data_IF_468471920381
#
_entry.id   IF_468471920381
#
_cell.length_a   1.000
_cell.length_b   1.000
_cell.length_c   1.000
_cell.angle_alpha   90.00
_cell.angle_beta   90.00
_cell.angle_gamma   90.00
#
_symmetry.space_group_name_H-M   'P 1'
#
loop_
_entity.id
_entity.type
_entity.pdbx_description
1 polymer ?
#
# COMPACT_ATOMS: atom_id res chain seq x y z
N UNK A 1 13.66 1.24 10.34
CA UNK A 1 12.06 1.24 10.20
C UNK A 1 11.17 1.98 11.76
N UNK A 2 10.73 3.39 11.02
CA UNK A 2 9.74 4.16 12.45
C UNK A 2 8.06 4.04 11.89
N UNK A 3 7.70 2.92 11.90
CA UNK A 3 6.13 2.57 11.16
C UNK A 3 5.41 3.14 13.49
N UNK A 4 4.98 4.22 12.84
CA UNK A 4 4.32 4.65 14.46
C UNK A 4 3.45 3.38 15.38
N UNK A 5 3.36 3.52 16.76
CA UNK A 5 2.03 2.79 16.88
C UNK A 5 0.61 3.11 16.50
N UNK A 6 0.47 3.72 16.21
CA UNK A 6 -0.85 4.51 15.56
C UNK A 6 -0.80 3.65 14.25
N UNK A 7 0.06 3.57 13.00
CA UNK A 7 -0.04 2.60 12.22
C UNK A 7 -0.30 1.07 12.25
N UNK A 8 0.71 0.61 13.25
CA UNK A 8 0.31 -0.20 13.74
C UNK A 8 -0.74 -0.79 13.89
N UNK A 9 -1.82 -0.17 14.99
CA UNK A 9 -2.74 -0.02 15.64
C UNK A 9 -4.02 -0.79 14.39
N UNK A 10 -3.60 0.42 13.36
CA UNK A 10 -4.72 0.25 12.15
C UNK A 10 -4.63 -0.76 11.32
N UNK A 11 -3.15 -0.96 11.09
CA UNK A 11 -2.85 -2.64 10.31
C UNK A 11 -3.17 -3.91 11.49
N UNK A 12 -3.47 -3.74 12.67
CA UNK A 12 -3.71 -5.08 13.54
C UNK A 12 -5.43 -5.04 13.49
N UNK A 13 -5.99 -3.84 13.58
CA UNK A 13 -8.05 -3.34 13.63
C UNK A 13 -8.38 -4.03 11.83
N UNK A 14 -7.59 -3.34 10.88
CA UNK A 14 -7.63 -4.01 9.62
C UNK A 14 -8.02 -5.34 9.41
N UNK A 15 -6.53 -5.87 9.71
CA UNK A 15 -6.58 -7.46 9.59
C UNK A 15 -7.50 -8.29 11.05
N UNK A 16 -8.40 -7.80 11.40
CA UNK A 16 -9.33 -8.13 12.43
C UNK A 16 -8.93 -8.90 13.88
N UNK A 17 -7.51 -8.36 13.70
CA UNK A 17 -6.59 -8.87 15.10
C UNK A 17 -6.62 -10.12 14.73
N UNK A 18 -6.21 -10.77 13.44
CA UNK A 18 -5.47 -12.41 13.45
C UNK A 18 -4.73 -12.29 12.08
N UNK A 19 -3.74 -13.41 12.15
CA UNK A 19 -2.41 -12.98 11.49
C UNK A 19 -3.09 -13.32 10.63
N UNK A 20 -2.46 -12.69 9.32
CA UNK A 20 -2.69 -12.78 7.83
C UNK A 20 -3.12 -13.86 7.21
N UNK A 21 -1.76 -14.79 7.80
CA UNK A 21 -1.39 -15.74 6.64
C UNK A 21 -2.43 -17.31 7.37
N UNK A 22 -2.36 -17.08 8.81
CA UNK A 22 -3.30 -18.47 8.88
C UNK A 22 -4.49 -18.37 10.00
N UNK A 23 -4.89 -17.02 9.75
CA UNK A 23 -5.93 -16.22 10.42
C UNK A 23 -6.24 -17.06 12.24
N UNK A 24 -5.09 -17.01 12.98
CA UNK A 24 -4.78 -17.38 14.33
C UNK A 24 -5.39 -15.84 15.11
N UNK A 25 -6.16 -15.70 15.58
CA UNK A 25 -6.79 -14.67 16.33
C UNK A 25 -5.24 -14.41 17.59
N UNK A 26 -4.62 -13.07 17.74
CA UNK A 26 -3.17 -12.35 17.91
C UNK A 26 -4.05 -11.39 19.02
N UNK A 27 -3.42 -11.45 20.59
CA UNK A 27 -3.56 -9.90 21.29
C UNK A 27 -2.59 -8.88 20.48
N UNK A 28 -2.33 -8.06 20.38
CA UNK A 28 -1.79 -6.90 20.14
C UNK A 28 0.35 -6.79 20.13
N UNK A 29 0.30 -7.29 21.35
CA UNK A 29 1.74 -7.45 21.88
C UNK A 29 2.05 -8.69 21.36
N UNK A 30 1.32 -9.86 20.96
CA UNK A 30 1.75 -10.77 19.96
C UNK A 30 1.91 -10.62 18.76
N UNK A 31 1.68 -9.56 18.32
CA UNK A 31 2.20 -9.59 16.47
C UNK A 31 2.97 -8.70 16.37
N UNK A 32 3.65 -9.53 15.43
CA UNK A 32 4.72 -8.92 13.82
C UNK A 32 3.64 -7.98 13.38
N UNK A 33 4.42 -6.89 12.60
CA UNK A 33 4.13 -7.12 11.40
C UNK A 33 5.31 -7.47 9.77
N UNK A 34 4.75 -7.99 8.53
CA UNK A 34 5.21 -8.26 7.93
C UNK A 34 4.98 -7.48 6.69
N UNK A 35 6.14 -7.77 5.75
CA UNK A 35 5.67 -6.84 4.24
C UNK A 35 5.44 -8.35 3.37
N UNK A 36 3.91 -8.25 3.09
CA UNK A 36 3.45 -8.87 1.80
C UNK A 36 4.28 -8.75 0.53
N UNK A 37 4.54 -7.68 -0.07
CA UNK A 37 5.83 -7.30 -0.78
C UNK A 37 7.33 -7.57 0.44
N UNK A 38 8.07 -8.21 -0.29
CA UNK A 38 8.98 -8.18 0.42
C UNK A 38 10.05 -7.16 0.14
N UNK A 39 10.61 -6.49 1.26
CA UNK A 39 11.76 -5.09 1.02
C UNK A 39 13.00 -5.77 0.38
N UNK A 40 13.23 -6.82 0.53
CA UNK A 40 14.42 -7.49 -0.79
C UNK A 40 14.20 -7.00 -2.36
N UNK A 41 13.12 -7.42 -2.40
CA UNK A 41 12.33 -7.05 -3.73
C UNK A 41 11.36 -6.16 -4.16
N UNK A 42 11.99 -4.92 -3.36
CA UNK A 42 11.53 -3.63 -3.72
C UNK A 42 10.16 -3.45 -2.96
N UNK A 43 9.36 -4.07 -1.79
CA UNK A 43 8.56 -3.34 -0.69
C UNK A 43 8.86 -2.04 -0.11
N UNK A 44 8.00 -1.68 0.09
CA UNK A 44 7.84 -0.37 1.07
C UNK A 44 7.26 -0.53 2.39
N UNK A 45 7.50 0.80 2.98
CA UNK A 45 6.66 0.47 4.33
C UNK A 45 5.20 0.87 4.77
N UNK A 46 4.56 1.05 3.45
CA UNK A 46 2.97 1.26 3.03
C UNK A 46 2.25 0.51 3.93
N UNK A 47 1.10 1.45 5.04
CA UNK A 47 0.66 0.25 5.62
C UNK A 47 -0.25 -0.84 4.30
N UNK A 48 -0.98 -0.53 3.35
CA UNK A 48 -1.49 -1.12 1.95
C UNK A 48 -0.26 -2.73 1.96
N UNK A 49 1.25 -2.45 2.74
CA UNK A 49 2.13 -3.14 2.12
C UNK A 49 2.37 -4.38 3.08
N UNK A 50 1.96 -3.88 4.21
CA UNK A 50 2.25 -4.16 6.07
C UNK A 50 0.96 -5.15 6.36
N UNK A 51 1.00 -6.55 6.90
CA UNK A 51 0.02 -7.33 7.28
C UNK A 51 -0.05 -7.78 8.55
N UNK A 52 -1.04 -7.99 9.18
CA UNK A 52 -0.87 -8.74 10.87
C UNK A 52 -0.80 -9.86 10.71
N UNK A 53 1.00 -10.44 11.42
CA UNK A 53 1.49 -11.44 11.43
C UNK A 53 1.90 -12.23 12.63
N UNK A 54 1.87 -13.76 12.70
CA UNK A 54 2.47 -14.40 13.73
C UNK A 54 3.70 -14.11 13.60
N UNK A 55 4.83 -14.79 14.63
CA UNK A 55 6.36 -14.64 14.53
C UNK A 55 6.43 -15.93 13.81
N UNK A 56 5.67 -17.55 13.96
CA UNK A 56 5.42 -18.27 13.11
C UNK A 56 5.44 -18.13 11.52
N UNK A 57 4.20 -17.79 11.26
CA UNK A 57 4.07 -17.54 9.58
C UNK A 57 4.90 -16.61 8.90
N UNK A 58 5.69 -15.26 10.01
CA UNK A 58 6.29 -14.15 9.82
C UNK A 58 7.64 -15.36 9.36
N UNK A 59 8.35 -15.96 10.27
CA UNK A 59 9.53 -16.68 10.55
C UNK A 59 9.62 -17.54 8.99
N UNK A 60 8.20 -18.13 8.35
CA UNK A 60 7.87 -19.25 7.17
C UNK A 60 8.07 -18.50 5.97
N UNK A 61 7.20 -17.38 6.19
CA UNK A 61 7.28 -16.17 5.06
C UNK A 61 8.34 -15.87 4.03
N UNK A 62 9.47 -15.22 5.49
CA UNK A 62 10.71 -14.44 5.14
C UNK A 62 10.63 -13.82 4.01
N UNK A 63 11.40 -13.70 2.71
CA UNK A 63 11.21 -13.10 1.97
C UNK A 63 10.64 -13.51 0.23
N UNK A 64 9.94 -14.76 0.78
CA UNK A 64 8.91 -15.23 -0.81
C UNK A 64 8.20 -14.55 -0.93
N UNK A 65 7.91 -14.15 -2.42
CA UNK A 65 7.03 -13.27 -2.54
C UNK A 65 5.81 -13.98 -3.16
N UNK A 66 4.63 -14.16 -2.06
CA UNK A 66 2.95 -14.40 -2.51
C UNK A 66 2.53 -14.67 -3.96
N UNK A 67 2.34 -15.31 -4.91
CA UNK A 67 1.57 -15.21 -6.61
C UNK A 67 0.60 -14.53 -6.35
N UNK A 68 -0.27 -14.18 -5.43
CA UNK A 68 -1.12 -13.31 -5.47
C UNK A 68 -0.95 -11.94 -4.69
N UNK A 69 0.38 -11.40 -4.92
CA UNK A 69 0.70 -10.31 -4.42
C UNK A 69 -0.22 -9.11 -4.83
N UNK A 70 -0.42 -8.89 -6.50
CA UNK A 70 -0.91 -7.91 -7.04
C UNK A 70 -2.24 -7.78 -6.41
N UNK A 71 -3.29 -8.81 -6.58
CA UNK A 71 -4.70 -8.94 -5.99
C UNK A 71 -4.65 -8.72 -4.58
N UNK A 72 -3.92 -9.11 -3.63
CA UNK A 72 -3.86 -8.61 -2.70
C UNK A 72 -3.78 -7.06 -2.08
N UNK A 73 -2.50 -6.81 -2.74
CA UNK A 73 -2.20 -5.53 -2.25
C UNK A 73 -3.01 -4.19 -3.03
N UNK A 74 -3.84 -4.76 -4.03
CA UNK A 74 -4.31 -4.00 -5.08
C UNK A 74 -5.63 -3.54 -3.80
N UNK A 75 -6.15 -4.34 -3.55
CA UNK A 75 -7.47 -4.65 -2.52
C UNK A 75 -6.92 -3.74 -1.03
N UNK A 76 -5.79 -3.80 -0.59
CA UNK A 76 -5.07 -3.38 0.67
C UNK A 76 -4.91 -1.96 0.37
N UNK A 77 -4.42 -1.28 -0.94
CA UNK A 77 -4.38 -0.11 -1.00
C UNK A 77 -5.41 0.24 -0.85
N UNK A 78 -6.58 0.25 -2.13
CA UNK A 78 -7.64 0.83 -2.25
C UNK A 78 -8.63 0.62 -0.55
N UNK A 79 -8.45 -0.15 1.00
CA UNK A 79 -8.42 -0.12 1.52
C UNK A 79 -8.31 1.57 2.20
N UNK A 80 -6.87 1.35 2.46
CA UNK A 80 -6.29 2.21 3.17
C UNK A 80 -6.39 3.71 2.64
N UNK A 81 -6.85 3.59 1.33
CA UNK A 81 -7.53 4.87 0.10
C UNK A 81 -8.39 5.04 1.09
N UNK A 82 -9.29 4.34 1.35
CA UNK A 82 -11.13 4.49 1.57
C UNK A 82 -10.94 5.41 3.44
N UNK A 83 -9.97 4.56 4.03
CA UNK A 83 -9.45 4.63 5.39
C UNK A 83 -8.31 6.09 5.71
N UNK A 84 -8.80 6.68 4.59
CA UNK A 84 -7.88 7.86 4.72
C UNK A 84 -6.10 7.83 5.23
N UNK A 85 -5.83 6.62 5.05
CA UNK A 85 -4.62 6.39 5.01
C UNK A 85 -3.61 6.40 3.90
N UNK A 86 -4.09 7.26 2.97
CA UNK A 86 -2.82 7.72 1.74
C UNK A 86 -3.40 8.58 1.13
N UNK A 87 -2.01 9.87 1.43
CA UNK A 87 -2.02 11.00 1.19
C UNK A 87 -1.67 12.05 0.34
N UNK A 88 -1.97 13.13 -0.18
CA UNK A 88 -0.99 13.65 -1.14
C UNK A 88 0.03 14.74 -0.17
N UNK A 89 1.14 14.65 -0.83
CA UNK A 89 2.24 15.38 -0.42
C UNK A 89 2.92 16.42 -1.41
N UNK A 90 2.60 17.38 -0.65
CA UNK A 90 3.36 18.32 -1.92
C UNK A 90 2.56 18.51 -3.71
N UNK A 91 1.17 18.17 -3.74
CA UNK A 91 0.62 17.99 -4.98
C UNK A 91 -0.49 19.36 -4.95
N UNK A 92 -0.65 19.62 -6.19
CA UNK A 92 -1.55 20.64 -6.79
C UNK A 92 -2.97 19.92 -7.16
N UNK A 93 -3.36 19.02 -5.77
CA UNK A 93 -4.69 18.82 -6.44
C UNK A 93 -5.14 18.11 -4.88
N UNK A 94 -6.70 19.13 -5.44
CA UNK A 94 -7.29 18.45 -3.85
C UNK A 94 -7.71 17.23 -3.16
N UNK A 95 -7.80 17.05 -1.70
CA UNK A 95 -7.53 15.71 -1.61
C UNK A 95 -9.11 14.98 -1.41
N UNK A 96 -10.33 15.50 -1.93
CA UNK A 96 -10.91 14.59 -1.82
C UNK A 96 -11.40 14.35 -3.52
N UNK A 97 -10.60 15.32 -4.34
CA UNK A 97 -10.24 14.75 -6.00
C UNK A 97 -8.95 13.86 -6.09
N UNK A 98 -8.33 13.81 -4.97
CA UNK A 98 -7.21 12.86 -5.30
C UNK A 98 -7.50 11.36 -4.57
N UNK A 99 -8.40 11.58 -3.63
CA UNK A 99 -8.92 10.06 -3.22
C UNK A 99 -10.21 10.07 -4.21
N UNK A 100 -11.29 10.35 -4.85
CA UNK A 100 -11.37 10.06 -6.09
C UNK A 100 -10.94 9.53 -6.80
N UNK A 101 -9.64 9.90 -7.80
CA UNK A 101 -9.12 9.02 -8.69
C UNK A 101 -7.82 7.64 -8.14
N UNK A 102 -7.82 8.00 -6.54
CA UNK A 102 -6.81 6.32 -6.37
C UNK A 102 -8.14 5.60 -5.99
N UNK A 103 -9.32 5.76 -5.88
CA UNK A 103 -10.56 4.77 -6.13
C UNK A 103 -10.42 3.86 -7.63
N UNK A 104 -10.06 4.53 -8.78
CA UNK A 104 -10.43 4.07 -9.67
C UNK A 104 -8.80 3.68 -10.59
N UNK A 105 -8.10 3.19 -9.21
CA UNK A 105 -7.07 2.75 -9.53
C UNK A 105 -7.35 0.95 -10.04
N UNK A 106 -6.42 0.47 -10.86
CA UNK A 106 -6.99 -1.08 -11.62
C UNK A 106 -5.77 -2.15 -11.47
N UNK A 107 -4.40 -1.42 -11.31
CA UNK A 107 -3.52 -2.45 -11.65
C UNK A 107 -1.85 -1.67 -10.71
N UNK A 108 -1.41 -2.56 -10.63
CA UNK A 108 0.42 -2.03 -9.85
C UNK A 108 1.18 -2.13 -11.07
N UNK A 109 1.59 -0.33 -11.63
CA UNK A 109 2.57 -0.88 -13.04
C UNK A 109 3.98 -1.07 -12.84
N UNK A 110 4.27 -0.92 -11.33
CA UNK A 110 5.50 -1.52 -10.85
C UNK A 110 5.84 -1.34 -9.60
N UNK A 111 6.85 -1.85 -9.31
CA UNK A 111 7.04 -2.05 -7.50
C UNK A 111 8.58 -1.81 -7.76
N UNK A 112 9.30 -0.87 -7.30
CA UNK A 112 10.68 -0.55 -6.66
C UNK A 112 10.90 -0.16 -5.41
N UNK A 113 11.37 1.26 -5.17
CA UNK A 113 11.91 1.85 -3.73
C UNK A 113 10.40 2.75 -3.90
N UNK A 114 9.54 2.33 -4.40
CA UNK A 114 7.36 3.22 -4.37
C UNK A 114 6.90 2.03 -4.79
N UNK A 115 5.85 1.76 -4.58
CA UNK A 115 4.79 1.43 -5.74
C UNK A 115 4.39 2.26 -6.89
N UNK A 116 3.77 2.34 -7.68
CA UNK A 116 3.58 2.98 -8.75
C UNK A 116 2.22 1.91 -9.33
N UNK A 117 0.75 2.94 -8.55
CA UNK A 117 -0.49 2.35 -9.14
C UNK A 117 -1.11 2.98 -10.58
N UNK A 118 -1.72 2.51 -11.16
CA UNK A 118 -2.07 2.71 -12.35
C UNK A 118 -3.60 3.11 -12.28
N UNK A 119 -4.90 3.61 -12.81
CA UNK A 119 -5.58 4.35 -13.72
C UNK A 119 -5.52 4.11 -15.01
N UNK A 120 -6.91 4.15 -15.40
CA UNK A 120 -7.15 4.49 -17.21
C UNK A 120 -6.22 5.53 -17.55
N UNK A 121 -6.10 6.51 -16.64
CA UNK A 121 -5.69 8.05 -17.04
C UNK A 121 -4.65 8.71 -16.19
N UNK A 122 -4.20 7.43 -15.26
CA UNK A 122 -3.12 8.19 -14.40
C UNK A 122 -2.08 7.33 -13.57
N UNK A 123 -1.09 7.46 -12.97
CA UNK A 123 -0.47 6.88 -12.43
C UNK A 123 0.33 7.69 -11.49
N UNK A 124 -0.14 7.13 -10.08
CA UNK A 124 0.13 7.00 -9.02
C UNK A 124 1.44 6.64 -8.03
N UNK A 125 2.58 7.52 -7.65
CA UNK A 125 3.70 7.10 -6.91
C UNK A 125 3.50 7.43 -5.25
N UNK A 126 3.13 6.02 -4.70
CA UNK A 126 3.19 6.05 -3.67
C UNK A 126 4.78 5.51 -2.64
N UNK A 127 4.68 6.17 -1.88
CA UNK A 127 6.02 5.88 -0.61
C UNK A 127 5.51 6.74 0.85
N UNK A 128 5.91 5.89 1.74
CA UNK A 128 5.42 5.80 3.35
C UNK A 128 4.03 6.64 3.89
N UNK A 129 3.36 5.87 2.97
CA UNK A 129 1.87 6.36 2.68
C UNK A 129 1.46 7.77 2.05
N UNK A 130 2.30 8.33 1.47
CA UNK A 130 2.10 9.40 0.23
C UNK A 130 2.15 9.42 -0.52
N UNK A 131 0.95 9.90 -1.64
CA UNK A 131 1.20 10.71 -2.84
C UNK A 131 2.34 11.26 -3.06
N UNK A 132 3.41 11.00 -3.77
CA UNK A 132 4.56 11.63 -4.10
C UNK A 132 4.83 12.40 -5.38
N UNK A 133 3.83 11.60 -5.99
CA UNK A 133 3.93 12.26 -7.55
C UNK A 133 2.55 11.53 -8.31
N UNK A 134 1.42 12.64 -9.51
CA UNK A 134 0.73 11.96 -10.01
C UNK A 134 1.20 12.16 -11.59
N UNK A 135 0.88 11.34 -12.54
CA UNK A 135 1.24 11.84 -13.43
C UNK A 135 0.16 11.46 -14.79
N UNK A 136 -0.11 12.14 -15.37
CA UNK A 136 -1.43 11.87 -16.40
C UNK A 136 -1.19 11.22 -17.49
N UNK A 137 -1.85 10.27 -18.24
CA UNK A 137 -1.50 9.37 -19.13
C UNK A 137 -2.57 9.66 -20.33
N UNK A 138 -1.82 10.24 -21.45
CA UNK A 138 -2.68 10.21 -22.71
C UNK A 138 -2.89 11.76 -22.69
N UNK A 139 -2.20 12.82 -22.59
CA UNK A 139 -2.38 14.41 -23.12
C UNK A 139 -1.46 14.10 -24.40
N UNK A 140 -2.44 14.78 -25.49
CA UNK A 140 -1.48 15.40 -26.45
C UNK A 140 -0.24 16.15 -26.10
N UNK A 141 0.66 16.08 -26.20
CA UNK A 141 1.67 17.86 -26.63
C UNK A 141 1.02 18.42 -27.46
N UNK A 142 -0.24 19.23 -26.89
CA UNK A 142 -0.20 20.54 -27.83
C UNK A 142 1.28 21.42 -27.18
N UNK A 143 2.18 21.49 -28.17
CA UNK A 143 3.46 22.08 -28.32
C UNK A 143 2.96 23.70 -28.80
N UNK A 144 2.57 24.48 -27.27
CA UNK A 144 2.01 25.59 -27.72
C UNK A 144 3.61 26.49 -28.11
N UNK A 145 2.98 26.11 -29.92
CA UNK A 145 3.94 27.43 -30.27
C UNK A 145 3.75 28.90 -29.93
#
# INVERSE_FOLDING_TARGET
MKLGNKDKLYIYQRDLKRCFYCGKKLKFHQITLDHYFPVSKGGTNDVFNLVTCCKKCNKLKADFLPQDYEAVILKLFLTAVIDDKIIGKGLNIDNKKLKKELLNVNRIECITDRFIFQSNSMRFYIKDNYVTKVVYLGGCECILR
#
